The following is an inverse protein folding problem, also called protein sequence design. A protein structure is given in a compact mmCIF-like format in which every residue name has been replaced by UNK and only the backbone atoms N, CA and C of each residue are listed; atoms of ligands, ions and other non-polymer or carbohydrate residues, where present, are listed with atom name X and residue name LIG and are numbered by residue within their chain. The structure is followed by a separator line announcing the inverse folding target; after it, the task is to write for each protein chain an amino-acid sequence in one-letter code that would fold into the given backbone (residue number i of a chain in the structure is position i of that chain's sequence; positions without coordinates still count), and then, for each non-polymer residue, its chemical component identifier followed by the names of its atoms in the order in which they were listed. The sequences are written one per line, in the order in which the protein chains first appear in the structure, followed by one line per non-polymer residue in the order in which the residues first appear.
data_IF_509324344678
#
_entry.id   IF_509324344678
#
_cell.length_a   1.000
_cell.length_b   1.000
_cell.length_c   1.000
_cell.angle_alpha   90.00
_cell.angle_beta   90.00
_cell.angle_gamma   90.00
#
_symmetry.space_group_name_H-M   'P 1'
#
loop_
_entity.id
_entity.type
_entity.pdbx_description
1 polymer ?
#
# COMPACT_ATOMS: atom_id res chain seq x y z
N UNK A 1 -8.24 -6.06 -4.68
CA UNK A 1 -7.95 -4.38 -3.74
C UNK A 1 -7.75 -3.42 -4.34
N UNK A 2 -8.75 -2.06 -4.18
CA UNK A 2 -9.03 -1.15 -5.18
C UNK A 2 -8.68 0.17 -4.38
N UNK A 3 -8.29 1.32 -4.58
CA UNK A 3 -7.78 2.36 -3.65
C UNK A 3 -8.90 3.21 -4.21
N UNK A 4 -10.24 3.77 -3.14
CA UNK A 4 -11.32 4.57 -3.03
C UNK A 4 -11.01 5.80 -2.32
N UNK A 5 -11.64 6.95 -3.22
CA UNK A 5 -11.59 8.32 -2.61
C UNK A 5 -12.69 8.17 -1.54
N UNK A 6 -11.97 9.03 -0.37
CA UNK A 6 -12.66 9.18 0.69
C UNK A 6 -12.75 10.99 0.13
N UNK A 7 -13.70 11.49 1.44
CA UNK A 7 -14.29 12.99 1.12
C UNK A 7 -13.03 13.67 2.16
N UNK A 8 -13.48 13.28 3.39
CA UNK A 8 -12.48 13.48 5.00
C UNK A 8 -12.16 12.52 5.72
N UNK A 9 -11.09 12.91 6.38
CA UNK A 9 -10.68 11.98 7.60
C UNK A 9 -11.95 11.61 8.64
N UNK A 10 -12.94 12.51 8.76
CA UNK A 10 -14.21 11.85 9.69
C UNK A 10 -14.94 10.57 8.91
N UNK A 11 -14.91 10.56 8.06
CA UNK A 11 -15.61 9.79 6.71
C UNK A 11 -15.28 8.19 7.35
N UNK A 12 -13.71 8.31 7.90
CA UNK A 12 -13.32 6.98 8.38
C UNK A 12 -13.50 6.50 9.74
N UNK A 13 -13.93 7.25 10.30
CA UNK A 13 -14.84 7.16 11.70
C UNK A 13 -16.09 6.27 11.50
N UNK A 14 -16.63 6.83 10.66
CA UNK A 14 -18.04 6.02 10.39
C UNK A 14 -18.08 4.89 9.37
N UNK A 15 -17.03 4.32 8.83
CA UNK A 15 -17.35 3.08 7.95
C UNK A 15 -17.14 1.91 8.68
N UNK A 16 -17.88 0.65 8.29
CA UNK A 16 -18.21 -0.47 8.42
C UNK A 16 -16.61 -1.24 8.64
N UNK A 17 -16.23 -1.99 9.91
CA UNK A 17 -14.99 -2.49 10.25
C UNK A 17 -14.82 -4.40 9.44
N UNK A 18 -14.22 -4.49 8.82
CA UNK A 18 -13.41 -5.75 7.78
C UNK A 18 -13.22 -7.19 9.23
N UNK A 19 -13.49 -8.34 8.98
CA UNK A 19 -12.57 -9.16 9.99
C UNK A 19 -11.35 -9.09 10.38
N UNK A 20 -10.66 -8.08 10.04
CA UNK A 20 -9.23 -7.40 10.37
C UNK A 20 -9.62 -6.35 11.01
N UNK A 21 -10.45 -5.89 11.68
CA UNK A 21 -10.97 -4.67 12.50
C UNK A 21 -10.17 -3.54 11.52
N UNK A 22 -10.40 -3.46 10.47
CA UNK A 22 -9.85 -2.17 9.66
C UNK A 22 -11.33 -2.16 8.82
N UNK A 23 -11.44 -0.55 9.33
CA UNK A 23 -12.33 -0.13 8.29
C UNK A 23 -12.38 0.37 6.88
N UNK A 24 -12.93 0.43 6.14
CA UNK A 24 -13.27 0.48 4.45
C UNK A 24 -14.70 0.73 4.27
N UNK A 25 -15.06 1.30 3.07
CA UNK A 25 -16.30 1.23 2.40
C UNK A 25 -17.16 -0.47 2.21
N UNK A 26 -17.80 -0.23 2.22
CA UNK A 26 -18.91 -1.65 1.92
C UNK A 26 -18.74 -1.95 1.05
N UNK A 27 -19.00 -3.57 0.45
CA UNK A 27 -18.67 -3.88 -1.02
C UNK A 27 -19.92 -3.22 -1.45
N UNK A 28 -21.14 -2.96 -0.96
CA UNK A 28 -21.97 -2.34 -2.46
C UNK A 28 -21.91 -0.91 -2.08
N UNK A 29 -20.36 -0.20 -1.63
CA UNK A 29 -20.39 1.47 -1.68
C UNK A 29 -19.79 1.63 -3.32
N UNK A 30 -20.31 2.49 -4.18
CA UNK A 30 -19.64 2.69 -5.23
C UNK A 30 -18.89 4.31 -5.34
N UNK A 31 -17.59 3.89 -4.71
CA UNK A 31 -16.99 5.08 -4.27
C UNK A 31 -16.25 5.23 -5.91
N UNK A 32 -15.33 6.50 -6.03
CA UNK A 32 -14.95 6.82 -6.98
C UNK A 32 -13.20 6.20 -6.78
N UNK A 33 -12.23 4.65 -8.17
CA UNK A 33 -11.64 4.82 -7.90
C UNK A 33 -10.11 5.09 -8.57
N UNK A 34 -9.25 5.32 -7.80
CA UNK A 34 -8.30 6.02 -7.92
C UNK A 34 -7.45 6.05 -9.53
N UNK A 35 -7.53 4.18 -9.89
CA UNK A 35 -6.93 4.12 -11.55
C UNK A 35 -8.15 4.03 -12.51
N UNK A 36 -9.06 5.09 -12.05
CA UNK A 36 -10.39 5.72 -13.06
C UNK A 36 -10.30 6.66 -13.38
N UNK A 37 -9.89 7.43 -12.51
CA UNK A 37 -9.57 9.12 -12.34
C UNK A 37 -8.19 9.53 -12.43
N UNK A 38 -7.30 8.86 -13.15
CA UNK A 38 -5.88 9.32 -13.57
C UNK A 38 -4.80 8.96 -12.58
N UNK A 39 -4.76 8.05 -11.71
CA UNK A 39 -4.08 7.31 -10.75
C UNK A 39 -3.71 7.60 -9.52
N UNK A 40 -2.42 7.34 -9.11
CA UNK A 40 -1.76 7.70 -7.97
C UNK A 40 -0.55 8.29 -8.43
N UNK A 41 -0.07 9.62 -7.43
CA UNK A 41 1.62 10.14 -8.00
C UNK A 41 2.20 9.65 -6.04
N UNK A 42 1.62 9.17 -5.47
CA UNK A 42 2.28 8.96 -3.94
C UNK A 42 1.42 7.64 -3.62
N UNK A 43 1.96 6.73 -2.94
CA UNK A 43 1.18 4.96 -2.46
C UNK A 43 2.32 4.81 -0.94
N UNK A 44 1.53 5.39 0.37
CA UNK A 44 1.81 4.40 1.63
C UNK A 44 1.69 2.95 1.24
N UNK A 45 2.39 2.16 1.52
CA UNK A 45 2.90 0.74 1.67
C UNK A 45 3.13 0.40 2.74
N UNK A 46 2.10 -0.80 3.06
CA UNK A 46 2.53 -1.38 4.31
C UNK A 46 3.20 -2.89 4.07
N UNK A 47 3.88 -3.12 5.71
CA UNK A 47 4.42 -4.37 5.63
C UNK A 47 4.92 -4.54 6.62
N UNK A 48 5.02 -6.07 6.70
CA UNK A 48 5.69 -6.73 8.10
C UNK A 48 7.12 -6.62 8.21
N UNK A 49 7.87 -6.08 7.56
CA UNK A 49 9.61 -5.79 7.60
C UNK A 49 9.91 -5.22 6.15
N UNK A 50 11.00 -4.91 6.46
CA UNK A 50 11.99 -3.93 4.79
C UNK A 50 13.21 -4.00 5.65
N UNK A 51 14.05 -4.00 4.00
CA UNK A 51 15.30 -4.29 4.19
C UNK A 51 15.99 -2.69 3.18
N UNK A 52 17.20 -2.31 3.26
CA UNK A 52 18.00 -1.42 2.87
C UNK A 52 18.00 -2.00 1.13
N UNK A 53 17.59 -2.24 0.91
CA UNK A 53 17.30 -2.88 -1.03
C UNK A 53 15.80 -2.17 -0.98
N UNK A 54 15.10 -1.55 0.10
CA UNK A 54 13.47 -1.47 0.04
C UNK A 54 12.96 -2.44 -0.75
N UNK A 55 13.07 -3.81 -0.41
CA UNK A 55 11.97 -5.33 -0.06
C UNK A 55 11.30 -4.60 1.02
N UNK A 56 10.43 -5.44 0.73
CA UNK A 56 8.91 -5.95 1.82
C UNK A 56 8.73 -6.51 1.80
N UNK A 57 8.43 -7.50 2.87
CA UNK A 57 7.32 -8.27 3.70
C UNK A 57 6.27 -8.08 3.78
N UNK A 58 5.33 -8.41 2.91
CA UNK A 58 3.29 -8.38 3.36
C UNK A 58 3.37 -9.39 4.04
N UNK A 59 2.01 -9.54 4.20
CA UNK A 59 1.11 -10.30 4.76
C UNK A 59 1.01 -11.95 4.38
N UNK A 60 1.44 -12.00 3.60
CA UNK A 60 1.52 -13.30 2.32
C UNK A 60 0.33 -13.37 1.39
N UNK A 61 -0.75 -12.07 1.38
CA UNK A 61 -1.48 -12.47 0.18
C UNK A 61 -1.16 -11.51 -1.36
N UNK A 62 -0.09 -10.99 -1.20
CA UNK A 62 0.17 -10.35 -2.51
C UNK A 62 -0.51 -9.30 -2.73
N UNK A 63 -1.47 -8.06 -1.72
CA UNK A 63 -2.11 -7.07 -2.47
C UNK A 63 -1.35 -6.10 -2.95
N UNK A 64 -1.04 -5.53 -2.51
CA UNK A 64 0.43 -4.63 -2.79
C UNK A 64 1.23 -4.77 -4.16
N UNK A 65 1.52 -5.78 -3.84
CA UNK A 65 2.51 -6.09 -5.44
C UNK A 65 1.57 -6.41 -6.57
N UNK A 66 0.62 -6.77 -6.62
CA UNK A 66 -0.58 -6.95 -7.37
C UNK A 66 -1.22 -5.53 -7.55
N UNK A 67 -1.40 -4.57 -6.46
CA UNK A 67 -2.16 -3.42 -6.60
C UNK A 67 -0.81 -2.23 -7.39
N UNK A 68 0.54 -2.37 -7.24
CA UNK A 68 1.92 -1.62 -7.64
C UNK A 68 1.67 -2.54 -9.24
N UNK A 69 1.74 -3.34 -9.76
CA UNK A 69 1.85 -3.79 -11.21
C UNK A 69 1.02 -3.39 -12.01
N UNK A 70 -1.09 -3.26 -11.43
CA UNK A 70 -1.75 -2.44 -11.88
C UNK A 70 -1.38 -1.03 -11.85
N UNK A 71 -1.01 -0.55 -10.82
CA UNK A 71 -0.37 0.93 -11.55
C UNK A 71 0.33 0.95 -12.63
N UNK A 72 1.81 0.51 -12.52
CA UNK A 72 2.45 0.68 -14.11
C UNK A 72 1.47 0.52 -14.93
N UNK A 73 0.64 -0.61 -15.19
CA UNK A 73 -0.59 -0.58 -16.24
C UNK A 73 -1.67 0.52 -16.65
N UNK A 74 -1.44 1.39 -15.55
CA UNK A 74 -2.87 1.92 -15.75
C UNK A 74 -2.34 3.33 -15.74
N UNK A 75 -1.01 3.69 -15.51
CA UNK A 75 -1.08 5.13 -15.42
C UNK A 75 0.40 5.51 -16.13
N UNK A 76 0.84 6.17 -16.94
CA UNK A 76 2.21 6.69 -17.89
C UNK A 76 2.95 7.06 -16.53
N UNK A 77 3.18 8.03 -15.80
CA UNK A 77 4.28 7.70 -14.72
C UNK A 77 3.80 6.71 -13.72
N UNK A 78 4.60 6.26 -12.63
CA UNK A 78 4.08 5.09 -12.01
C UNK A 78 4.46 6.10 -10.38
N UNK A 79 3.00 5.82 -10.00
CA UNK A 79 3.64 6.22 -8.46
C UNK A 79 4.70 6.08 -7.70
N UNK A 80 5.43 7.11 -6.47
CA UNK A 80 6.13 6.45 -5.87
C UNK A 80 5.78 5.60 -4.48
N UNK A 81 6.20 4.64 -4.59
CA UNK A 81 5.73 3.43 -3.41
C UNK A 81 6.44 4.08 -2.06
N UNK A 82 6.16 4.32 -0.97
CA UNK A 82 7.05 4.63 -0.26
C UNK A 82 6.64 4.57 1.50
N UNK A 83 7.30 3.35 2.20
CA UNK A 83 6.91 2.66 3.48
C UNK A 83 7.25 3.51 4.39
N UNK A 84 6.63 3.41 5.33
CA UNK A 84 6.32 4.24 6.92
C UNK A 84 6.86 2.32 7.37
N UNK A 85 7.54 2.29 8.45
CA UNK A 85 7.84 1.71 8.92
C UNK A 85 8.77 1.66 10.62
N UNK A 86 8.25 1.00 12.05
CA UNK A 86 9.51 0.87 12.98
C UNK A 86 10.84 0.52 12.64
N UNK A 87 11.15 1.09 13.42
CA UNK A 87 12.70 0.59 13.55
C UNK A 87 13.30 -0.93 13.77
N UNK A 88 12.15 -1.25 14.36
CA UNK A 88 11.96 -3.52 14.69
C UNK A 88 11.27 -4.03 12.96
N UNK A 89 11.16 -3.32 12.16
CA UNK A 89 11.01 -4.08 11.03
C UNK A 89 12.05 -3.33 10.24
N UNK A 90 12.74 -2.91 10.37
CA UNK A 90 13.90 -3.29 9.40
C UNK A 90 15.05 -4.67 9.45
N UNK A 91 14.85 -5.10 8.75
CA UNK A 91 15.66 -6.61 8.32
C UNK A 91 16.51 -6.39 7.75
N UNK A 92 17.58 -6.93 8.40
CA UNK A 92 19.45 -7.63 7.57
C UNK A 92 18.75 -7.69 6.20
N UNK A 93 17.90 -8.40 5.75
CA UNK A 93 17.71 -8.91 4.59
C UNK A 93 16.16 -9.36 4.57
N UNK A 94 15.57 -8.98 3.37
CA UNK A 94 13.98 -9.71 3.39
C UNK A 94 14.16 -11.07 2.24
N UNK A 95 13.36 -12.31 2.40
CA UNK A 95 13.28 -12.81 1.23
C UNK A 95 12.35 -12.49 0.39
N UNK A 96 13.01 -12.30 -1.04
CA UNK A 96 12.30 -12.07 -2.15
C UNK A 96 12.04 -12.85 -2.96
N UNK A 97 11.05 -13.19 -4.25
CA UNK A 97 10.91 -13.50 -5.37
C UNK A 97 10.83 -12.52 -6.95
N UNK A 98 10.63 -13.06 -7.85
CA UNK A 98 10.09 -12.09 -8.94
C UNK A 98 9.20 -11.15 -8.99
N UNK A 99 7.91 -11.90 -8.75
CA UNK A 99 6.55 -11.57 -8.44
C UNK A 99 6.42 -9.93 -7.43
N UNK A 100 7.67 -10.11 -6.58
CA UNK A 100 7.79 -9.01 -5.72
C UNK A 100 8.25 -7.50 -6.11
N UNK A 101 7.18 -6.36 -5.84
CA UNK A 101 7.56 -4.91 -5.83
C UNK A 101 8.42 -4.69 -4.89
N UNK A 102 9.44 -4.15 -5.12
CA UNK A 102 10.13 -3.07 -3.88
C UNK A 102 9.43 -1.45 -4.12
N UNK A 103 9.61 -1.17 -2.90
CA UNK A 103 9.02 -0.02 -2.97
C UNK A 103 10.24 1.17 -3.46
N UNK A 104 10.13 2.45 -3.17
CA UNK A 104 10.72 3.61 -3.51
C UNK A 104 12.25 3.40 -2.45
N UNK A 105 11.53 4.39 -1.54
CA UNK A 105 11.57 4.32 -0.51
C UNK A 105 10.97 3.62 0.69
N UNK A 106 11.75 3.86 1.65
CA UNK A 106 11.10 3.43 3.05
C UNK A 106 11.98 4.02 4.59
N UNK A 107 10.68 4.98 5.08
CA UNK A 107 11.30 5.84 6.37
C UNK A 107 10.98 5.23 7.54
N UNK A 108 12.09 5.39 8.51
CA UNK A 108 11.57 4.63 9.71
C UNK A 108 12.72 5.64 10.60
N UNK A 109 12.73 5.73 11.90
CA UNK A 109 13.12 6.45 12.43
C UNK A 109 14.46 5.75 13.00
N UNK A 110 15.77 6.85 12.91
CA UNK A 110 17.09 6.34 12.51
C UNK A 110 17.94 6.20 13.90
N UNK A 111 17.00 6.75 15.09
CA UNK A 111 17.83 6.69 16.48
C UNK A 111 16.88 6.42 17.69
#
# INVERSE_FOLDING_TARGET
MDVLKLASPEEIASLPRTSWDIQQPGEDEVLEEALSTGGLDLIFVPGLGFDKQSNLSGRGKGYCDAYLKRCLQSQDVKPYPLALAFKEQICLQVPVDENDVKVDDVLYEDS
#
